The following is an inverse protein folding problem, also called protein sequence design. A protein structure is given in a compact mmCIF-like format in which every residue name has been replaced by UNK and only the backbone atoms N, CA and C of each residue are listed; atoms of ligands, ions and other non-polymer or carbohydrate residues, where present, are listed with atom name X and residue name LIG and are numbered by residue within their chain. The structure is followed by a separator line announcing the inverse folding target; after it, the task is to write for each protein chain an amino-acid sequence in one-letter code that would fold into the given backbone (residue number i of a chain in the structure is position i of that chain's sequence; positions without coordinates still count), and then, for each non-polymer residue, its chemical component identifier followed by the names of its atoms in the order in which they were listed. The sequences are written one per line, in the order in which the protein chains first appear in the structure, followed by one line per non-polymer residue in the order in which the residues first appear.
data_IF_074525385660
#
_entry.id   IF_074525385660
#
_cell.length_a   1.000
_cell.length_b   1.000
_cell.length_c   1.000
_cell.angle_alpha   90.00
_cell.angle_beta   90.00
_cell.angle_gamma   90.00
#
_symmetry.space_group_name_H-M   'P 1'
#
loop_
_entity.id
_entity.type
_entity.pdbx_description
1 polymer ?
#
# COMPACT_ATOMS: atom_id res chain seq x y z
N UNK A 1 -18.95 6.51 11.43
CA UNK A 1 -18.78 8.08 10.86
C UNK A 1 -19.65 8.53 10.22
N UNK A 2 -20.19 9.25 10.80
CA UNK A 2 -21.63 10.13 10.72
C UNK A 2 -22.03 11.39 9.34
N UNK A 3 -23.14 10.62 8.82
CA UNK A 3 -23.14 11.86 7.36
C UNK A 3 -23.02 13.29 8.09
N UNK A 4 -23.54 13.42 9.02
CA UNK A 4 -23.21 15.02 10.03
C UNK A 4 -21.24 15.04 10.06
N UNK A 5 -20.73 14.42 9.94
CA UNK A 5 -19.44 14.73 10.54
C UNK A 5 -18.73 14.87 9.17
N UNK A 6 -19.07 13.89 8.38
CA UNK A 6 -18.88 14.01 6.63
C UNK A 6 -19.01 15.33 6.08
N UNK A 7 -19.69 16.07 6.91
CA UNK A 7 -20.53 17.03 6.15
C UNK A 7 -19.61 18.22 6.66
N UNK A 8 -19.21 18.32 8.15
CA UNK A 8 -18.33 19.07 8.64
C UNK A 8 -16.86 19.08 8.15
N UNK A 9 -16.32 18.20 7.86
CA UNK A 9 -15.33 18.01 7.38
C UNK A 9 -15.04 18.52 6.18
N UNK A 10 -15.85 18.63 5.58
CA UNK A 10 -15.94 19.62 4.22
C UNK A 10 -16.19 20.55 4.15
N UNK A 11 -16.31 21.12 5.16
CA UNK A 11 -17.04 22.70 5.20
C UNK A 11 -15.89 23.60 6.06
N UNK A 12 -15.37 22.73 6.87
CA UNK A 12 -13.82 22.72 7.54
C UNK A 12 -12.84 21.73 7.89
N UNK A 13 -11.94 21.58 6.87
CA UNK A 13 -11.17 20.96 6.61
C UNK A 13 -10.15 20.76 8.07
N UNK A 14 -10.13 19.40 8.58
CA UNK A 14 -9.15 19.33 9.41
C UNK A 14 -7.82 19.99 9.58
N UNK A 15 -7.69 21.66 9.58
CA UNK A 15 -6.22 21.75 10.21
C UNK A 15 -5.25 21.18 10.65
N UNK A 16 -4.43 21.18 10.22
CA UNK A 16 -3.00 20.57 11.46
C UNK A 16 -2.92 21.25 12.44
N UNK A 17 -3.42 20.97 13.68
CA UNK A 17 -2.83 20.86 14.69
C UNK A 17 -1.40 21.34 15.01
N UNK A 18 -1.07 22.66 15.53
CA UNK A 18 0.31 22.69 15.54
C UNK A 18 1.15 21.70 16.67
N UNK A 19 0.56 21.22 17.06
CA UNK A 19 0.98 19.85 18.30
C UNK A 19 1.11 18.55 17.76
N UNK A 20 0.82 18.42 16.56
CA UNK A 20 0.52 17.29 14.95
C UNK A 20 1.57 16.22 15.46
N UNK A 21 1.90 15.68 16.19
CA UNK A 21 2.60 14.14 16.26
C UNK A 21 2.06 13.54 15.39
N UNK A 22 1.72 14.25 13.93
CA UNK A 22 1.12 13.30 12.74
C UNK A 22 2.28 12.42 12.48
N UNK A 23 2.28 11.77 12.41
CA UNK A 23 2.89 10.52 12.02
C UNK A 23 3.99 10.34 10.71
N UNK A 24 4.87 11.11 10.29
CA UNK A 24 5.37 11.00 8.82
C UNK A 24 5.08 9.55 8.49
N UNK A 25 4.07 9.71 7.67
CA UNK A 25 3.58 8.01 6.58
C UNK A 25 5.36 7.70 5.73
N UNK A 26 5.64 6.32 6.09
CA UNK A 26 6.82 6.00 5.26
C UNK A 26 6.05 6.14 3.83
N UNK A 27 7.31 6.45 3.10
CA UNK A 27 7.07 6.49 1.43
C UNK A 27 6.81 4.42 1.62
N UNK A 28 5.88 3.95 0.99
CA UNK A 28 4.72 2.98 0.88
C UNK A 28 4.75 2.71 -1.04
N UNK A 29 4.87 0.84 -1.16
CA UNK A 29 4.72 1.00 -2.46
C UNK A 29 3.40 -0.06 -2.34
N UNK A 30 2.43 -0.05 -2.64
CA UNK A 30 1.14 -1.07 -2.58
C UNK A 30 0.79 -1.46 -4.01
N UNK A 31 0.57 -2.59 -4.41
CA UNK A 31 0.32 -3.71 -5.39
C UNK A 31 -0.55 -4.04 -5.38
N UNK A 32 -2.03 -4.45 -5.91
CA UNK A 32 -2.99 -4.97 -6.28
C UNK A 32 -3.41 -5.45 -7.74
N UNK A 33 -3.90 -6.90 -6.58
CA UNK A 33 -4.27 -7.74 -8.05
C UNK A 33 -5.97 -8.14 -8.09
N UNK A 34 -6.79 -8.46 -8.72
CA UNK A 34 -7.91 -8.74 -8.80
C UNK A 34 -8.10 -10.02 -9.92
N UNK A 35 -8.81 -11.18 -9.32
CA UNK A 35 -9.44 -12.10 -10.24
C UNK A 35 -11.00 -12.37 -9.28
N UNK A 36 -11.78 -11.87 -10.85
CA UNK A 36 -13.24 -12.18 -10.53
C UNK A 36 -13.96 -14.16 -10.28
N UNK A 37 -12.99 -14.66 -10.32
CA UNK A 37 -12.94 -16.32 -10.18
C UNK A 37 -11.80 -16.69 -10.40
N UNK A 38 -11.55 -17.30 -9.35
CA UNK A 38 -10.24 -18.32 -8.80
C UNK A 38 -10.86 -19.63 -8.44
N UNK A 39 -10.19 -20.88 -8.93
CA UNK A 39 -10.37 -22.18 -8.56
C UNK A 39 -9.05 -22.35 -7.98
N UNK A 40 -9.26 -23.03 -7.12
CA UNK A 40 -8.57 -23.59 -5.96
C UNK A 40 -7.84 -24.94 -5.82
N UNK A 41 -6.90 -25.52 -5.32
CA UNK A 41 -7.06 -27.30 -5.18
C UNK A 41 -8.08 -27.48 -4.32
N UNK A 42 -8.57 -28.86 -4.66
CA UNK A 42 -9.58 -29.77 -4.05
C UNK A 42 -11.27 -29.43 -4.51
N UNK A 43 -11.44 -28.08 -6.13
CA UNK A 43 -12.23 -27.92 -6.67
C UNK A 43 -13.24 -26.70 -5.87
N UNK A 44 -12.34 -26.16 -4.96
CA UNK A 44 -13.04 -24.67 -4.55
C UNK A 44 -13.18 -23.89 -5.27
N UNK A 45 -14.05 -22.61 -5.58
CA UNK A 45 -14.23 -21.42 -6.46
C UNK A 45 -14.09 -20.69 -5.40
N UNK A 46 -13.28 -19.34 -5.51
CA UNK A 46 -13.57 -18.23 -5.22
C UNK A 46 -14.11 -17.21 -6.36
N UNK A 47 -15.36 -16.46 -5.89
CA UNK A 47 -15.56 -15.19 -6.22
C UNK A 47 -15.33 -14.04 -6.00
N UNK A 48 -14.81 -13.48 -6.70
CA UNK A 48 -14.22 -11.86 -6.46
C UNK A 48 -12.66 -12.04 -5.44
N UNK A 49 -11.57 -12.56 -6.15
CA UNK A 49 -10.75 -12.31 -5.09
C UNK A 49 -9.59 -11.16 -5.02
N UNK A 50 -8.96 -10.32 -4.25
CA UNK A 50 -8.00 -9.42 -3.95
C UNK A 50 -6.84 -10.11 -3.52
N UNK A 51 -5.97 -9.68 -4.13
CA UNK A 51 -4.49 -9.69 -3.02
C UNK A 51 -3.99 -8.24 -3.27
N UNK A 52 -3.65 -8.01 -2.10
CA UNK A 52 -2.60 -6.47 -1.76
C UNK A 52 -1.81 -6.75 -1.19
N UNK A 53 -0.47 -6.52 -1.87
CA UNK A 53 0.75 -6.35 -1.44
C UNK A 53 1.00 -4.81 -0.78
N UNK A 54 1.83 -4.75 0.33
CA UNK A 54 2.01 -3.43 0.57
C UNK A 54 3.61 -3.45 1.33
N UNK A 55 4.15 -2.68 0.64
CA UNK A 55 5.59 -2.50 1.02
C UNK A 55 6.25 -1.43 1.40
N UNK A 56 6.53 -0.89 2.56
CA UNK A 56 7.53 0.01 2.60
C UNK A 56 8.26 0.29 1.04
N UNK A 57 8.55 1.52 1.02
CA UNK A 57 9.46 2.05 -0.38
C UNK A 57 11.01 2.38 0.09
N UNK A 58 12.16 1.52 0.23
CA UNK A 58 13.29 1.94 0.32
C UNK A 58 14.00 2.79 0.03
N UNK A 59 13.41 4.31 0.33
CA UNK A 59 13.74 5.07 -0.33
C UNK A 59 15.21 5.50 0.62
N UNK A 60 16.39 5.35 0.23
CA UNK A 60 17.64 6.04 0.86
C UNK A 60 18.44 4.86 2.11
N UNK A 61 18.49 3.80 2.08
CA UNK A 61 19.54 2.98 2.94
C UNK A 61 20.28 2.42 2.36
N UNK A 62 20.91 3.00 1.01
CA UNK A 62 22.44 2.03 0.53
C UNK A 62 23.93 2.39 1.25
N UNK A 63 24.09 2.48 2.14
CA UNK A 63 25.34 2.01 3.02
C UNK A 63 25.54 0.36 3.71
N UNK A 64 24.84 -0.55 2.77
CA UNK A 64 25.18 -1.80 3.63
C UNK A 64 24.41 -3.14 2.94
N UNK A 65 25.53 -3.64 2.27
CA UNK A 65 24.88 -4.48 0.86
C UNK A 65 23.58 -5.53 1.15
N UNK A 66 22.62 -5.49 0.50
CA UNK A 66 21.60 -6.38 0.81
C UNK A 66 20.57 -6.60 -0.93
N UNK A 67 21.00 -6.94 -1.93
CA UNK A 67 20.91 -7.35 -3.14
C UNK A 67 19.10 -6.77 -2.96
N UNK A 68 18.80 -5.95 -3.72
CA UNK A 68 17.84 -5.39 -4.17
C UNK A 68 17.41 -6.49 -5.73
N UNK A 69 17.33 -7.79 -5.41
CA UNK A 69 16.70 -8.42 -6.28
C UNK A 69 15.06 -7.93 -7.31
N UNK A 70 15.16 -6.71 -7.58
CA UNK A 70 14.55 -6.30 -9.23
C UNK A 70 14.35 -7.45 -10.06
N UNK A 71 14.37 -8.53 -10.39
CA UNK A 71 14.32 -9.82 -10.85
C UNK A 71 12.69 -10.86 -10.55
N UNK A 72 12.33 -11.68 -10.99
CA UNK A 72 11.12 -12.51 -10.94
C UNK A 72 10.61 -12.99 -9.28
N UNK A 73 12.12 -12.80 -8.36
CA UNK A 73 11.83 -13.22 -7.15
C UNK A 73 10.93 -12.15 -6.27
N UNK A 74 10.62 -11.24 -7.13
CA UNK A 74 9.84 -9.62 -6.30
C UNK A 74 8.59 -10.13 -5.53
N UNK A 75 8.13 -11.31 -5.82
CA UNK A 75 6.83 -11.77 -5.59
C UNK A 75 7.07 -13.15 -4.71
N UNK A 76 8.53 -13.63 -5.00
CA UNK A 76 8.77 -14.68 -3.68
C UNK A 76 7.78 -14.49 -2.34
N UNK A 77 8.05 -13.02 -1.32
CA UNK A 77 8.03 -13.48 -0.17
C UNK A 77 5.90 -13.16 -0.03
N UNK A 78 5.75 -13.04 -1.21
CA UNK A 78 3.78 -13.04 -1.05
C UNK A 78 3.77 -14.37 -1.41
N UNK A 79 4.39 -14.88 -1.56
CA UNK A 79 3.78 -16.47 -1.72
C UNK A 79 4.40 -17.53 -0.60
N UNK A 80 5.24 -16.89 -0.04
CA UNK A 80 5.80 -17.65 1.41
C UNK A 80 4.73 -17.25 2.28
N UNK A 81 4.23 -16.04 2.32
CA UNK A 81 3.07 -15.31 3.22
C UNK A 81 1.99 -15.95 3.54
N UNK A 82 1.61 -17.05 2.83
CA UNK A 82 0.41 -18.01 2.44
C UNK A 82 0.48 -18.93 2.62
N UNK A 83 -0.40 -20.31 3.00
CA UNK A 83 -0.31 -21.55 2.76
C UNK A 83 -1.78 -21.88 2.01
N UNK A 84 -1.54 -23.52 1.95
CA UNK A 84 -2.51 -23.77 0.54
C UNK A 84 -3.87 -23.82 1.46
N UNK A 85 -5.00 -23.56 0.47
CA UNK A 85 -4.98 -23.31 -1.11
C UNK A 85 -4.70 -21.92 -1.29
N UNK A 86 -4.34 -21.24 -0.92
CA UNK A 86 -4.20 -19.21 -0.41
C UNK A 86 -3.10 -19.02 -1.23
N UNK A 87 -2.46 -19.84 -1.06
CA UNK A 87 -1.47 -19.26 -2.07
C UNK A 87 -1.35 -20.16 -3.08
N UNK A 88 -1.47 -20.92 -3.55
CA UNK A 88 -2.37 -20.98 -5.43
C UNK A 88 -2.44 -20.01 -5.48
N UNK A 89 -3.83 -19.46 -4.92
CA UNK A 89 -4.75 -18.51 -5.28
C UNK A 89 -3.57 -17.34 -5.00
N UNK A 90 -2.54 -17.33 -4.26
CA UNK A 90 -2.21 -16.07 -4.69
C UNK A 90 -1.26 -16.10 -5.99
N UNK A 91 -0.45 -17.02 -6.42
CA UNK A 91 0.04 -17.50 -7.61
C UNK A 91 -0.74 -17.38 -8.83
N UNK A 92 -1.79 -17.37 -8.90
CA UNK A 92 -2.89 -17.24 -9.75
C UNK A 92 -3.02 -15.88 -9.98
N UNK A 93 -3.14 -15.01 -9.21
CA UNK A 93 -3.43 -13.36 -8.78
C UNK A 93 -1.71 -12.88 -9.28
N UNK A 94 -0.60 -13.38 -8.95
CA UNK A 94 0.34 -12.51 -9.61
C UNK A 94 0.50 -12.75 -11.26
N UNK A 95 0.10 -13.90 -11.26
CA UNK A 95 0.21 -13.65 -12.89
C UNK A 95 -0.81 -13.07 -13.79
N UNK A 96 -1.85 -11.86 -13.12
CA UNK A 96 -2.19 -11.67 -13.87
C UNK A 96 -1.81 -9.44 -13.65
N UNK A 97 -2.23 -8.75 -14.56
CA UNK A 97 -1.61 -7.33 -14.35
C UNK A 97 -2.16 -6.81 -13.19
N UNK A 98 -1.23 -5.97 -12.04
CA UNK A 98 -1.25 -5.64 -11.24
C UNK A 98 -2.00 -3.87 -11.60
N UNK A 99 -2.45 -3.63 -10.25
CA UNK A 99 -2.75 -1.88 -10.11
C UNK A 99 -1.46 -1.64 -9.07
N UNK A 100 -0.57 -0.43 -9.71
CA UNK A 100 0.42 0.11 -8.80
C UNK A 100 0.04 1.35 -8.14
N UNK A 101 -0.10 1.57 -6.96
CA UNK A 101 0.08 2.82 -6.27
C UNK A 101 0.83 2.65 -4.90
N UNK A 102 2.09 4.14 -5.30
CA UNK A 102 3.29 4.69 -4.97
C UNK A 102 2.09 5.95 -3.50
N UNK A 103 2.93 5.52 -2.76
CA UNK A 103 2.35 6.69 -1.52
C UNK A 103 3.68 7.51 -1.25
N UNK A 104 3.80 8.78 -1.48
CA UNK A 104 5.10 9.28 -1.28
C UNK A 104 4.78 10.01 -0.22
N UNK A 105 6.27 10.50 0.27
CA UNK A 105 5.96 11.30 2.05
C UNK A 105 5.83 12.19 1.56
N UNK A 106 4.79 12.90 2.11
CA UNK A 106 4.09 14.44 2.06
C UNK A 106 5.45 15.19 3.00
N UNK A 107 6.21 15.62 1.88
CA UNK A 107 7.02 16.62 3.42
C UNK A 107 6.40 18.03 2.63
N UNK A 108 6.22 18.77 3.68
CA UNK A 108 6.03 20.57 3.71
C UNK A 108 4.81 21.28 3.29
N UNK A 109 4.03 21.39 4.37
CA UNK A 109 3.19 22.74 4.03
C UNK A 109 3.10 23.23 5.37
N UNK A 110 3.94 24.39 5.35
CA UNK A 110 4.07 25.41 6.25
C UNK A 110 5.96 26.00 6.74
N UNK A 111 6.86 26.17 5.39
CA UNK A 111 7.67 27.05 5.71
C UNK A 111 7.79 28.49 4.73
N UNK A 112 6.73 28.92 4.50
CA UNK A 112 6.56 29.93 3.65
C UNK A 112 5.22 30.88 4.31
N UNK A 113 5.31 31.49 5.78
CA UNK A 113 4.42 32.75 6.26
C UNK A 113 5.18 32.74 7.45
N UNK A 114 6.59 33.10 7.22
CA UNK A 114 7.31 34.06 8.46
C UNK A 114 8.39 34.75 7.31
N UNK A 115 8.00 35.64 7.44
CA UNK A 115 8.34 36.57 5.95
C UNK A 115 7.03 37.93 5.79
N UNK A 116 6.78 38.36 7.08
CA UNK A 116 5.89 39.66 6.88
C UNK A 116 6.02 40.24 8.61
N UNK A 117 7.17 40.81 9.17
CA UNK A 117 7.10 41.77 9.91
C UNK A 117 7.52 43.17 9.73
#
# INVERSE_FOLDING_TARGET
MDKRQLQELRVRPVSASGNSHRTLMPALSMRLWYAPHIELPGGQLLKGATLVAIRPSEDVLREGGGIEVAGPTGASWILDAFEEPYRTAAQVLLKRRTYKRQLQRALHFGEDMMGCY
#
